data_IF_593258257326
#
_entry.id   IF_593258257326
#
_cell.length_a   1.000
_cell.length_b   1.000
_cell.length_c   1.000
_cell.angle_alpha   90.00
_cell.angle_beta   90.00
_cell.angle_gamma   90.00
#
_symmetry.space_group_name_H-M   'P 1'
#
loop_
_entity.id
_entity.type
_entity.pdbx_description
1 polymer ?
#
# COMPACT_ATOMS: atom_id res chain seq x y z
N UNK A 1 -10.43 0.35 -17.93
CA UNK A 1 -10.42 -0.48 -18.87
C UNK A 1 -10.34 -1.61 -18.76
N UNK A 2 -11.14 -2.76 -19.02
CA UNK A 2 -10.27 -4.54 -18.74
C UNK A 2 -10.21 -4.39 -20.20
N UNK A 3 -9.68 -5.98 -20.04
CA UNK A 3 -9.20 -6.43 -21.24
C UNK A 3 -10.62 -7.22 -22.62
N UNK A 4 -11.36 -7.01 -22.01
CA UNK A 4 -12.86 -7.38 -22.78
C UNK A 4 -13.91 -7.06 -23.58
N UNK A 5 -13.18 -5.62 -23.14
CA UNK A 5 -14.39 -4.54 -24.76
C UNK A 5 -13.23 -4.01 -25.44
N UNK A 6 -13.74 -4.20 -26.97
CA UNK A 6 -12.78 -3.53 -27.63
C UNK A 6 -13.11 -2.29 -27.67
N UNK A 7 -12.58 -1.63 -28.29
CA UNK A 7 -12.66 0.23 -28.28
C UNK A 7 -12.57 0.05 -30.11
N UNK A 8 -13.35 1.26 -30.62
CA UNK A 8 -13.45 1.65 -32.14
C UNK A 8 -12.88 3.00 -32.31
N UNK A 9 -12.99 3.11 -33.95
CA UNK A 9 -12.12 4.52 -34.01
C UNK A 9 -13.12 4.38 -35.51
N UNK A 10 -13.85 5.08 -35.60
CA UNK A 10 -14.37 5.90 -36.97
C UNK A 10 -13.82 6.62 -37.41
N UNK A 11 -13.09 6.51 -38.74
CA UNK A 11 -12.75 7.74 -39.75
C UNK A 11 -13.13 7.73 -41.03
N UNK A 12 -13.09 8.71 -41.62
CA UNK A 12 -12.92 9.24 -42.98
C UNK A 12 -12.33 9.43 -43.75
N UNK A 13 -12.00 8.94 -44.83
CA UNK A 13 -11.02 9.52 -46.10
C UNK A 13 -11.60 9.82 -47.39
N UNK A 14 -11.13 10.62 -48.14
CA UNK A 14 -11.00 10.81 -49.55
C UNK A 14 -9.62 11.36 -50.19
N UNK A 15 -9.58 11.26 -51.65
CA UNK A 15 -10.88 10.34 -52.74
C UNK A 15 -10.55 8.74 -52.29
N UNK A 16 -11.63 8.13 -52.18
CA UNK A 16 -11.51 6.55 -52.33
C UNK A 16 -10.32 6.34 -53.28
N UNK A 17 -10.63 7.03 -54.57
CA UNK A 17 -9.74 6.32 -55.96
C UNK A 17 -8.30 6.48 -55.39
N UNK A 18 -7.89 7.28 -54.80
CA UNK A 18 -6.30 7.70 -54.12
C UNK A 18 -6.05 6.64 -53.53
N UNK A 19 -6.57 5.52 -53.18
CA UNK A 19 -6.18 4.24 -52.36
C UNK A 19 -5.11 3.59 -53.23
N UNK A 20 -4.33 2.62 -52.91
CA UNK A 20 -3.44 1.72 -53.35
C UNK A 20 -3.99 0.63 -52.87
N UNK A 21 -4.33 -0.45 -53.36
CA UNK A 21 -4.24 -2.30 -53.41
C UNK A 21 -4.09 -2.61 -52.46
N UNK A 22 -2.50 -2.02 -52.19
CA UNK A 22 -1.66 -2.01 -50.74
C UNK A 22 -1.84 -1.17 -49.52
N UNK A 23 -3.07 -0.63 -49.57
CA UNK A 23 -3.06 0.57 -48.47
C UNK A 23 -3.88 -0.44 -47.43
N UNK A 24 -2.96 -0.21 -45.69
CA UNK A 24 -3.49 -0.74 -44.80
C UNK A 24 -3.64 0.83 -44.49
N UNK A 25 -4.79 0.55 -43.21
CA UNK A 25 -5.45 1.90 -41.79
C UNK A 25 -4.45 1.72 -40.78
N UNK A 26 -4.07 1.83 -39.87
CA UNK A 26 -3.26 1.51 -38.41
C UNK A 26 -3.73 2.26 -37.62
N UNK A 27 -3.95 1.95 -36.35
CA UNK A 27 -4.45 2.64 -35.46
C UNK A 27 -3.33 3.00 -34.16
N UNK A 28 -2.70 4.14 -33.85
CA UNK A 28 -1.79 4.09 -33.27
C UNK A 28 -1.87 5.05 -32.07
N UNK A 29 -1.38 4.44 -31.08
CA UNK A 29 -1.41 5.14 -29.53
C UNK A 29 -0.03 5.90 -29.04
N UNK A 30 -0.25 7.16 -28.82
CA UNK A 30 0.94 7.96 -28.09
C UNK A 30 1.51 7.01 -27.24
N UNK A 31 2.43 7.49 -26.99
CA UNK A 31 3.12 7.49 -25.25
C UNK A 31 1.75 8.37 -24.44
N UNK A 32 2.47 8.17 -22.91
CA UNK A 32 2.03 8.96 -21.71
C UNK A 32 2.05 10.34 -21.29
N UNK A 33 2.93 10.88 -22.77
CA UNK A 33 2.88 12.40 -22.69
C UNK A 33 1.71 12.92 -23.70
N UNK A 34 1.71 11.94 -24.94
CA UNK A 34 0.60 12.51 -25.71
C UNK A 34 1.63 12.48 -27.18
N UNK A 35 2.83 12.50 -26.95
CA UNK A 35 3.65 11.97 -28.20
C UNK A 35 3.60 10.74 -29.36
N UNK A 36 3.68 11.17 -30.40
CA UNK A 36 3.90 9.94 -31.11
C UNK A 36 5.35 10.09 -31.75
N UNK A 37 6.46 10.10 -30.96
CA UNK A 37 7.47 9.94 -31.53
C UNK A 37 7.99 8.21 -31.49
N UNK A 38 7.77 7.31 -30.96
CA UNK A 38 7.50 6.30 -30.92
C UNK A 38 5.98 5.62 -30.63
N UNK A 39 4.99 5.44 -31.36
CA UNK A 39 3.90 5.02 -31.16
C UNK A 39 3.64 3.57 -31.01
N UNK A 40 2.52 3.30 -30.27
CA UNK A 40 2.16 1.97 -30.38
C UNK A 40 0.95 1.71 -31.58
N UNK A 41 1.17 0.43 -32.05
CA UNK A 41 0.66 -0.13 -32.84
C UNK A 41 -0.71 -0.87 -32.40
N UNK A 42 -2.25 -0.33 -32.27
CA UNK A 42 -3.18 -0.79 -31.83
C UNK A 42 -3.66 -2.09 -32.93
N UNK A 43 -4.19 -1.49 -33.94
CA UNK A 43 -4.39 -2.59 -34.93
C UNK A 43 -3.81 -2.42 -36.05
N UNK A 44 -3.81 -2.96 -37.44
CA UNK A 44 -4.02 -2.33 -38.74
C UNK A 44 -4.75 -3.22 -39.66
N UNK A 45 -5.50 -2.64 -40.64
CA UNK A 45 -6.20 -3.52 -41.38
C UNK A 45 -5.80 -4.29 -42.36
N UNK A 46 -6.25 -4.99 -42.98
CA UNK A 46 -5.81 -5.90 -44.19
C UNK A 46 -5.36 -5.24 -45.20
N UNK A 47 -4.59 -5.26 -45.78
CA UNK A 47 -3.90 -4.47 -46.92
C UNK A 47 -5.37 -4.47 -48.15
N UNK A 48 -6.00 -3.22 -48.49
CA UNK A 48 -6.98 -2.99 -49.24
C UNK A 48 -7.87 -3.63 -49.00
N UNK A 49 -8.54 -3.75 -47.83
CA UNK A 49 -9.68 -4.48 -47.27
C UNK A 49 -10.73 -3.40 -47.17
N UNK A 50 -10.40 -1.86 -46.82
CA UNK A 50 -11.14 -0.74 -46.75
C UNK A 50 -11.43 0.05 -47.86
N UNK A 51 -12.18 -0.16 -48.48
CA UNK A 51 -12.94 0.44 -49.99
C UNK A 51 -14.01 1.44 -49.86
N UNK A 52 -14.30 1.95 -48.25
CA UNK A 52 -15.64 2.90 -48.53
C UNK A 52 -15.42 3.41 -47.14
N UNK A 53 -15.67 4.54 -47.36
CA UNK A 53 -15.38 5.48 -46.40
C UNK A 53 -17.13 6.16 -45.79
N UNK A 54 -17.35 6.56 -44.55
CA UNK A 54 -16.63 6.36 -43.31
C UNK A 54 -16.01 4.52 -43.35
N UNK A 55 -14.96 4.75 -42.74
CA UNK A 55 -14.51 3.15 -42.09
C UNK A 55 -14.17 2.86 -40.39
N UNK A 56 -14.68 2.03 -40.14
CA UNK A 56 -14.44 1.63 -38.25
C UNK A 56 -13.47 0.47 -38.53
N UNK A 57 -13.00 0.59 -37.35
CA UNK A 57 -11.36 -0.39 -36.66
C UNK A 57 -11.76 -0.66 -35.42
N UNK A 58 -12.02 -1.74 -34.73
CA UNK A 58 -12.11 -2.24 -33.64
C UNK A 58 -10.42 -2.60 -33.30
N UNK A 59 -10.18 -2.34 -31.78
CA UNK A 59 -8.48 -2.34 -31.10
C UNK A 59 -9.00 -2.63 -29.84
N UNK A 60 -7.71 -3.18 -29.42
CA UNK A 60 -7.78 -3.41 -27.78
C UNK A 60 -6.18 -2.37 -27.41
N UNK A 61 -7.17 -1.82 -26.03
CA UNK A 61 -5.58 -1.34 -25.29
C UNK A 61 -4.77 -2.19 -24.50
N UNK A 62 -3.67 -1.77 -24.94
CA UNK A 62 -2.53 -2.99 -24.65
C UNK A 62 -2.92 -3.05 -22.65
N UNK A 63 -2.55 -3.86 -22.10
CA UNK A 63 -2.90 -4.61 -20.48
C UNK A 63 -1.32 -3.41 -19.77
N UNK A 64 -0.55 -2.88 -20.29
CA UNK A 64 0.51 -1.85 -20.19
C UNK A 64 -0.21 -0.77 -19.94
N UNK A 65 -0.81 0.03 -20.31
CA UNK A 65 -1.31 1.39 -20.40
C UNK A 65 -1.26 1.71 -19.14
N UNK A 66 -0.81 2.91 -18.71
CA UNK A 66 -1.26 3.68 -17.54
C UNK A 66 -0.51 5.07 -17.50
N UNK A 67 -1.70 6.22 -17.58
CA UNK A 67 -1.74 7.43 -17.65
C UNK A 67 -2.43 8.30 -18.38
N UNK A 68 -2.13 9.49 -17.98
CA UNK A 68 -2.98 10.60 -18.07
C UNK A 68 -3.47 11.22 -19.60
N UNK A 69 -2.72 11.39 -20.45
CA UNK A 69 -2.25 12.03 -21.41
C UNK A 69 -1.80 11.66 -23.26
N UNK A 70 -3.30 10.29 -23.10
CA UNK A 70 -2.78 9.12 -24.00
C UNK A 70 -3.58 10.25 -25.26
N UNK A 71 -3.31 10.05 -26.71
CA UNK A 71 -3.79 9.90 -27.94
C UNK A 71 -3.58 9.27 -29.17
N UNK A 72 -4.81 9.08 -29.74
CA UNK A 72 -5.12 8.10 -30.98
C UNK A 72 -4.96 9.15 -32.22
N UNK A 73 -4.38 8.29 -33.23
CA UNK A 73 -4.60 8.67 -34.90
C UNK A 73 -4.56 7.59 -35.40
N UNK A 74 -4.89 7.73 -36.70
CA UNK A 74 -4.93 6.87 -37.92
C UNK A 74 -4.54 7.49 -38.79
N UNK A 75 -3.39 6.22 -39.11
CA UNK A 75 -2.22 6.40 -40.71
C UNK A 75 -2.76 5.58 -41.72
N UNK A 76 -2.59 5.97 -42.91
CA UNK A 76 -2.79 5.07 -43.74
C UNK A 76 -1.27 5.07 -44.20
N UNK A 77 -0.50 4.09 -45.17
CA UNK A 77 0.42 3.39 -45.78
C UNK A 77 0.48 3.75 -47.03
N UNK A 78 -0.49 4.19 -48.01
CA UNK A 78 -0.45 4.16 -49.80
C UNK A 78 -1.83 4.73 -50.22
N UNK A 79 -1.36 6.21 -50.10
CA UNK A 79 -0.66 6.97 -49.72
C UNK A 79 -0.70 7.31 -48.83
N UNK A 80 0.77 7.70 -48.18
CA UNK A 80 0.98 7.92 -46.44
C UNK A 80 0.65 9.08 -45.98
N UNK A 81 -0.56 8.86 -45.02
CA UNK A 81 -1.58 9.71 -44.78
C UNK A 81 -1.73 9.88 -43.44
N UNK A 82 -1.73 11.27 -42.65
CA UNK A 82 -2.50 10.52 -40.93
C UNK A 82 -3.31 11.59 -40.70
N UNK A 83 -3.96 10.97 -39.80
CA UNK A 83 -5.31 11.72 -39.66
C UNK A 83 -4.64 12.94 -38.33
N UNK A 84 -5.80 13.85 -38.10
CA UNK A 84 -5.42 14.50 -36.27
C UNK A 84 -5.67 13.95 -35.71
N UNK A 85 -5.20 14.41 -34.72
CA UNK A 85 -4.43 13.51 -33.31
C UNK A 85 -5.75 13.65 -32.52
N UNK A 86 -6.62 12.60 -31.61
CA UNK A 86 -7.57 12.97 -30.62
C UNK A 86 -7.15 14.10 -30.06
N UNK A 87 -8.21 14.04 -29.04
CA UNK A 87 -7.75 15.03 -27.61
C UNK A 87 -7.45 14.02 -26.45
N UNK A 88 -6.73 14.48 -26.04
CA UNK A 88 -5.89 13.98 -24.93
C UNK A 88 -7.07 13.10 -23.78
N UNK A 89 -6.70 11.77 -23.29
CA UNK A 89 -7.72 10.96 -22.62
C UNK A 89 -6.69 9.99 -21.32
N UNK A 90 -7.30 9.54 -20.18
CA UNK A 90 -6.94 8.98 -19.47
C UNK A 90 -7.13 7.70 -20.03
N UNK A 91 -5.98 6.80 -19.46
CA UNK A 91 -6.05 5.25 -19.94
C UNK A 91 -5.14 4.59 -18.86
N UNK A 92 -6.10 3.83 -17.89
CA UNK A 92 -5.67 2.90 -17.37
C UNK A 92 -6.16 1.55 -17.20
N UNK A 93 -5.32 0.22 -17.06
CA UNK A 93 -5.59 -1.00 -17.68
C UNK A 93 -5.93 -1.19 -15.95
N UNK A 94 -7.28 -1.70 -15.63
CA UNK A 94 -7.66 -2.29 -14.73
C UNK A 94 -6.92 -3.66 -14.06
N UNK A 95 -6.05 -3.64 -13.33
CA UNK A 95 -4.97 -4.89 -13.94
C UNK A 95 -5.66 -5.73 -12.33
N UNK A 96 -6.00 -4.62 -11.06
CA UNK A 96 -6.29 -5.08 -9.86
C UNK A 96 -7.35 -4.56 -9.54
N UNK A 97 -8.90 -5.18 -9.66
CA UNK A 97 -10.09 -5.10 -8.97
C UNK A 97 -10.49 -5.81 -7.88
N UNK A 98 -9.33 -6.26 -6.72
CA UNK A 98 -10.23 -6.91 -6.10
C UNK A 98 -9.50 -6.29 -4.46
N UNK A 99 -9.83 -6.71 -3.62
CA UNK A 99 -9.17 -6.03 -2.43
C UNK A 99 -7.61 -6.71 -2.27
N UNK A 100 -6.65 -5.96 -1.66
CA UNK A 100 -5.52 -7.35 -1.10
C UNK A 100 -4.86 -6.20 0.43
N UNK A 101 -3.77 -7.36 0.78
CA UNK A 101 -3.68 -7.04 2.10
C UNK A 101 -2.50 -6.02 2.18
N UNK A 102 -2.32 -5.87 3.13
CA UNK A 102 -0.59 -5.00 3.97
C UNK A 102 -0.45 -5.43 4.92
N UNK A 103 0.80 -5.46 5.56
CA UNK A 103 1.13 -5.80 6.81
C UNK A 103 1.24 -7.76 7.49
N UNK A 104 0.73 -7.99 6.53
CA UNK A 104 0.59 -9.82 6.54
C UNK A 104 -0.60 -9.99 7.08
N UNK A 105 -1.67 -8.96 6.28
CA UNK A 105 -3.20 -9.40 7.00
C UNK A 105 -3.56 -8.44 8.71
N UNK A 106 -2.33 -8.00 9.25
CA UNK A 106 -2.29 -7.75 10.89
C UNK A 106 -3.13 -6.08 10.26
N UNK A 107 -4.11 -5.89 11.57
CA UNK A 107 -4.57 -4.67 11.67
C UNK A 107 -3.96 -3.70 12.68
N UNK A 108 -2.94 -4.08 13.33
CA UNK A 108 -2.32 -3.30 14.28
C UNK A 108 -0.83 -3.49 13.91
N UNK A 109 0.01 -2.44 14.00
CA UNK A 109 1.49 -2.14 14.01
C UNK A 109 1.86 -1.44 15.84
N UNK A 110 3.48 -1.66 16.00
CA UNK A 110 3.98 -0.69 16.62
C UNK A 110 5.61 -0.76 16.48
N UNK A 111 6.03 1.06 16.64
CA UNK A 111 7.25 1.28 16.75
C UNK A 111 7.62 2.04 18.26
N UNK A 112 8.82 1.99 18.01
CA UNK A 112 9.62 3.20 19.31
C UNK A 112 9.12 4.75 18.88
N UNK A 113 9.23 5.03 20.07
CA UNK A 113 9.55 6.28 20.20
C UNK A 113 10.66 6.94 19.63
N UNK A 114 10.67 7.73 18.38
CA UNK A 114 11.74 8.04 17.86
C UNK A 114 12.25 7.10 16.24
N UNK A 115 11.17 6.01 16.12
CA UNK A 115 11.59 4.86 15.20
C UNK A 115 11.08 5.26 13.95
N UNK A 116 10.78 4.38 13.54
CA UNK A 116 9.72 4.25 12.47
C UNK A 116 9.21 2.75 12.39
N UNK A 117 8.36 2.34 11.57
CA UNK A 117 7.35 1.35 10.66
C UNK A 117 7.43 1.21 9.39
N UNK A 118 7.62 0.21 8.71
CA UNK A 118 7.74 -0.19 7.50
C UNK A 118 6.14 -1.25 7.12
N UNK A 119 5.39 -0.48 6.65
CA UNK A 119 4.08 -0.65 5.97
C UNK A 119 4.97 -1.47 4.27
N UNK A 120 4.25 -2.74 4.04
CA UNK A 120 4.40 -3.35 3.03
C UNK A 120 2.94 -3.91 2.49
N UNK A 121 3.12 -3.85 0.95
CA UNK A 121 2.06 -4.44 0.12
C UNK A 121 2.61 -5.68 0.28
N UNK A 122 1.44 -6.67 0.48
CA UNK A 122 1.80 -8.44 0.56
C UNK A 122 2.24 -8.58 -0.70
N UNK A 123 3.00 -9.68 -0.57
CA UNK A 123 3.35 -10.39 -1.96
C UNK A 123 3.83 -11.88 -1.60
N UNK A 124 3.21 -12.90 -2.12
CA UNK A 124 1.76 -13.30 -2.50
C UNK A 124 1.04 -12.25 -1.45
N UNK A 125 -0.24 -12.00 -1.82
CA UNK A 125 -1.42 -11.79 -0.71
C UNK A 125 -1.96 -12.95 0.06
N UNK A 126 -2.64 -12.80 0.93
CA UNK A 126 -3.15 -13.75 2.20
C UNK A 126 -4.34 -13.98 1.97
N UNK A 127 -4.78 -15.36 1.84
CA UNK A 127 -5.81 -15.82 1.60
C UNK A 127 -6.34 -16.12 0.01
N UNK A 128 -7.12 -15.47 -0.40
CA UNK A 128 -8.08 -15.00 -1.60
C UNK A 128 -7.31 -13.96 -1.95
N UNK A 129 -6.60 -12.98 -1.13
CA UNK A 129 -6.12 -11.45 -1.89
C UNK A 129 -5.49 -11.99 -2.69
N UNK A 130 -5.45 -11.27 -4.01
CA UNK A 130 -4.34 -10.87 -5.05
C UNK A 130 -2.94 -9.82 -4.66
N UNK A 131 -2.47 -9.90 -5.09
CA UNK A 131 -1.39 -8.89 -4.73
C UNK A 131 -1.14 -7.80 -6.01
N UNK A 132 -1.45 -6.59 -6.23
CA UNK A 132 -1.25 -5.71 -6.98
C UNK A 132 0.36 -5.98 -7.71
N UNK A 133 1.33 -5.93 -6.69
CA UNK A 133 2.66 -6.10 -7.24
C UNK A 133 2.90 -6.79 -8.46
N UNK A 134 2.34 -7.82 -8.59
CA UNK A 134 2.25 -8.58 -9.84
C UNK A 134 2.28 -8.00 -11.15
N UNK A 135 1.49 -6.82 -10.89
CA UNK A 135 1.38 -5.88 -12.12
C UNK A 135 2.53 -4.43 -12.43
N UNK A 136 3.42 -4.84 -12.51
CA UNK A 136 4.66 -3.88 -12.88
C UNK A 136 4.28 -2.42 -13.25
N UNK A 137 3.20 -2.14 -14.40
CA UNK A 137 2.78 -1.06 -14.40
C UNK A 137 1.78 -0.18 -13.74
N UNK A 138 1.13 -0.48 -12.25
CA UNK A 138 0.27 -0.16 -11.36
C UNK A 138 1.71 0.78 -10.47
N UNK A 139 1.39 1.84 -10.26
CA UNK A 139 2.03 2.40 -9.13
C UNK A 139 1.09 2.50 -8.20
N UNK A 140 0.81 3.23 -6.69
CA UNK A 140 0.21 3.48 -5.63
C UNK A 140 -0.22 4.25 -4.87
N UNK A 141 -1.17 5.21 -4.13
CA UNK A 141 -1.46 5.94 -3.11
C UNK A 141 -1.76 5.31 -1.92
N UNK A 142 -0.81 5.84 -0.71
CA UNK A 142 -0.79 5.97 0.54
C UNK A 142 -1.45 6.58 1.45
N UNK A 143 -2.37 6.55 2.29
CA UNK A 143 -3.39 7.58 2.95
C UNK A 143 -2.95 7.36 4.29
N UNK A 144 -3.16 8.06 5.12
CA UNK A 144 -3.76 8.01 6.53
C UNK A 144 -4.62 8.55 6.53
N UNK A 145 -5.73 7.98 7.43
CA UNK A 145 -7.00 8.42 7.60
C UNK A 145 -7.42 9.32 8.54
N UNK A 146 -7.84 10.86 8.23
CA UNK A 146 -7.90 11.75 8.63
C UNK A 146 -9.14 11.89 8.06
N UNK A 147 -9.73 13.02 9.42
CA UNK A 147 -11.09 14.24 8.84
C UNK A 147 -10.59 15.52 8.47
N UNK A 148 -11.70 15.96 7.79
CA UNK A 148 -12.91 15.48 6.55
C UNK A 148 -12.31 13.93 5.91
N UNK A 149 -10.79 15.03 5.41
CA UNK A 149 -9.66 13.73 4.51
C UNK A 149 -9.36 12.97 4.77
N UNK A 150 -8.71 12.49 3.85
CA UNK A 150 -7.80 11.08 3.95
C UNK A 150 -6.51 11.85 3.59
N UNK A 151 -5.43 11.79 4.65
CA UNK A 151 -3.98 12.74 3.77
C UNK A 151 -3.15 11.78 3.44
N UNK A 152 -3.13 11.90 1.88
CA UNK A 152 -2.29 11.59 0.63
C UNK A 152 -0.71 11.55 1.59
N UNK A 153 0.68 10.14 1.74
CA UNK A 153 1.32 9.94 2.61
C UNK A 153 2.57 9.26 1.98
N UNK A 154 2.23 8.97 0.50
CA UNK A 154 3.09 7.78 0.00
C UNK A 154 2.70 7.25 -1.72
N UNK A 155 3.51 6.85 -2.37
CA UNK A 155 3.01 6.42 -4.28
C UNK A 155 3.93 5.20 -4.53
N UNK A 156 4.94 4.63 -3.44
CA UNK A 156 5.39 3.67 -3.60
C UNK A 156 5.11 2.64 -3.03
N UNK A 157 5.65 0.98 -3.25
CA UNK A 157 4.70 -0.24 -2.81
C UNK A 157 4.91 -0.45 -1.22
N UNK A 158 5.78 0.56 -0.63
CA UNK A 158 5.90 0.42 0.77
C UNK A 158 5.86 1.83 1.05
N UNK A 159 5.87 1.74 2.78
CA UNK A 159 5.32 2.77 2.95
C UNK A 159 6.33 3.38 4.67
N UNK A 160 7.46 4.04 4.70
CA UNK A 160 8.01 3.88 5.84
C UNK A 160 7.24 5.18 7.25
N UNK A 161 6.35 4.89 7.92
CA UNK A 161 5.52 5.40 8.89
C UNK A 161 6.12 5.98 10.23
N UNK A 162 6.39 6.82 10.51
CA UNK A 162 7.18 7.69 11.55
C UNK A 162 5.87 8.37 12.43
N UNK A 163 4.68 8.73 12.15
CA UNK A 163 3.67 9.28 12.99
C UNK A 163 2.42 7.98 13.50
N UNK A 164 1.47 8.21 14.64
CA UNK A 164 1.09 7.13 14.79
C UNK A 164 -0.51 6.94 13.72
N UNK A 165 -1.13 6.43 13.91
CA UNK A 165 -2.69 6.78 13.38
C UNK A 165 -3.01 5.10 11.95
N UNK A 166 -3.59 5.29 11.82
CA UNK A 166 -4.65 4.25 10.82
C UNK A 166 -3.94 4.65 9.23
N UNK A 167 -3.62 3.70 8.54
CA UNK A 167 -3.15 3.97 7.16
C UNK A 167 -3.66 2.73 6.50
N UNK A 168 -3.62 2.78 4.80
CA UNK A 168 -4.11 2.03 4.03
C UNK A 168 -3.71 2.26 2.46
N UNK A 169 -3.63 2.12 1.67
CA UNK A 169 -2.71 1.91 0.20
C UNK A 169 -4.01 1.48 -0.71
N UNK A 170 -4.08 2.60 -1.60
CA UNK A 170 -4.79 1.86 -2.81
C UNK A 170 -4.10 2.10 -4.32
N UNK A 171 -4.16 1.20 -5.35
CA UNK A 171 -3.95 1.29 -6.48
C UNK A 171 -4.37 2.20 -7.28
N UNK A 172 -2.87 3.06 -7.96
CA UNK A 172 -3.72 4.28 -8.66
C UNK A 172 -4.06 3.96 -9.81
N UNK A 173 -4.97 4.57 -10.23
CA UNK A 173 -5.37 4.71 -11.26
C UNK A 173 -6.06 6.00 -12.12
N UNK A 174 -4.74 7.26 -11.31
CA UNK A 174 -4.84 8.40 -11.91
C UNK A 174 -6.49 8.65 -11.95
N UNK A 175 -7.09 9.53 -12.95
CA UNK A 175 -8.46 10.23 -12.47
C UNK A 175 -9.69 9.07 -12.62
N UNK A 176 -9.09 7.84 -13.43
CA UNK A 176 -10.36 6.99 -12.84
C UNK A 176 -10.56 6.55 -11.99
N UNK A 177 -11.63 5.87 -11.44
CA UNK A 177 -11.85 5.44 -10.14
C UNK A 177 -11.53 4.24 -9.62
N UNK A 178 -10.72 4.19 -8.82
CA UNK A 178 -10.04 2.83 -8.50
C UNK A 178 -11.23 2.12 -7.32
N UNK A 179 -11.45 0.80 -7.10
CA UNK A 179 -11.98 0.66 -5.84
C UNK A 179 -11.11 -0.89 -5.24
N UNK A 180 -10.01 -0.68 -5.55
CA UNK A 180 -8.97 -1.48 -5.14
C UNK A 180 -8.29 -1.01 -4.19
N UNK A 181 -8.01 -1.30 -2.58
CA UNK A 181 -7.21 -1.16 -1.50
C UNK A 181 -7.41 -2.07 -0.46
N UNK A 182 -6.12 -1.98 0.03
CA UNK A 182 -6.09 -2.56 1.27
C UNK A 182 -7.11 -2.72 2.09
N UNK A 183 -6.43 -3.42 3.26
CA UNK A 183 -7.11 -3.61 5.07
C UNK A 183 -6.42 -2.27 5.34
N UNK A 184 -7.18 -1.79 6.47
CA UNK A 184 -6.48 -0.76 7.25
C UNK A 184 -5.59 -1.37 8.16
N UNK A 185 -4.40 -0.67 8.74
CA UNK A 185 -3.39 -1.24 9.88
C UNK A 185 -3.43 0.08 10.69
N UNK A 186 -4.02 -0.02 11.70
CA UNK A 186 -3.40 0.93 12.66
C UNK A 186 -2.28 1.00 13.42
N UNK A 187 -1.17 1.77 13.07
CA UNK A 187 0.45 1.84 13.85
C UNK A 187 0.67 2.45 15.12
N UNK A 188 0.94 2.32 15.93
CA UNK A 188 1.23 2.85 17.31
C UNK A 188 2.61 3.13 17.64
N UNK A 189 2.88 4.65 18.31
CA UNK A 189 4.08 4.71 19.29
C UNK A 189 4.21 4.32 20.28
N UNK A 190 5.13 3.27 20.65
CA UNK A 190 5.24 3.08 21.72
C UNK A 190 6.21 3.86 22.50
N UNK A 191 6.10 3.99 23.67
CA UNK A 191 7.32 4.99 24.60
C UNK A 191 8.03 4.81 25.08
N UNK A 192 9.54 4.48 25.28
CA UNK A 192 10.13 3.28 25.81
C UNK A 192 10.54 4.22 27.10
N UNK A 193 10.33 5.44 27.46
CA UNK A 193 10.64 6.05 28.73
C UNK A 193 9.42 5.95 29.56
N UNK A 194 9.93 5.00 30.48
CA UNK A 194 9.47 4.55 31.64
C UNK A 194 7.98 4.59 31.90
N UNK A 195 7.13 3.73 31.78
CA UNK A 195 5.81 3.50 31.66
C UNK A 195 6.48 2.92 33.42
N UNK A 196 5.74 3.25 34.90
CA UNK A 196 5.96 3.01 35.87
C UNK A 196 5.94 1.71 36.42
N UNK A 197 6.50 0.56 37.01
CA UNK A 197 5.99 -0.56 37.36
C UNK A 197 5.28 0.36 38.55
N UNK A 198 3.86 -0.78 38.97
CA UNK A 198 3.38 0.10 39.68
C UNK A 198 3.16 -1.17 40.35
N UNK A 199 2.76 -0.72 42.34
CA UNK A 199 2.46 -1.86 43.23
C UNK A 199 1.58 -1.89 43.83
N UNK A 200 0.87 -3.17 43.95
CA UNK A 200 -0.45 -3.22 44.66
C UNK A 200 -0.97 -2.60 46.08
N UNK A 201 0.28 -2.92 46.30
CA UNK A 201 -0.07 -2.42 47.97
C UNK A 201 1.12 -1.38 48.53
N UNK A 202 1.60 -0.54 46.97
CA UNK A 202 1.99 0.77 47.05
C UNK A 202 3.73 0.71 47.26
N UNK A 203 4.28 1.85 47.12
CA UNK A 203 5.89 1.32 47.49
C UNK A 203 6.12 2.32 48.87
N UNK A 204 6.78 1.81 50.07
CA UNK A 204 7.15 1.46 50.38
C UNK A 204 5.75 0.06 51.00
N UNK A 205 6.09 -0.90 50.80
CA UNK A 205 4.79 -2.37 51.26
C UNK A 205 5.15 -2.69 52.69
N UNK A 206 4.36 -3.73 52.80
CA UNK A 206 3.92 -4.21 54.57
C UNK A 206 4.66 -5.70 53.85
N UNK A 207 5.71 -6.17 54.43
CA UNK A 207 5.77 -7.83 53.97
C UNK A 207 4.85 -8.63 54.91
N UNK A 208 4.62 -8.09 56.62
CA UNK A 208 4.14 -8.94 57.03
C UNK A 208 2.35 -9.25 55.91
N UNK A 209 1.88 -8.70 55.59
CA UNK A 209 0.67 -8.45 54.69
C UNK A 209 0.63 -9.43 53.21
N UNK A 210 1.89 -9.69 53.77
CA UNK A 210 2.44 -10.77 51.86
C UNK A 210 2.70 -10.53 50.74
N UNK A 211 3.30 -11.23 49.55
CA UNK A 211 3.45 -10.32 48.74
C UNK A 211 2.51 -8.62 48.22
N UNK A 212 3.33 -8.35 47.16
CA UNK A 212 3.03 -7.46 46.51
C UNK A 212 2.68 -7.39 44.99
N UNK A 213 1.66 -7.45 44.64
CA UNK A 213 1.52 -7.42 42.74
C UNK A 213 2.01 -6.29 42.28
N UNK A 214 3.35 -6.41 41.32
CA UNK A 214 3.93 -5.94 40.53
C UNK A 214 3.05 -5.61 39.15
N UNK A 215 2.59 -4.90 38.22
CA UNK A 215 2.47 -4.25 37.43
C UNK A 215 3.04 -3.80 35.98
N UNK A 216 3.32 -4.34 35.23
CA UNK A 216 3.83 -3.45 33.88
C UNK A 216 3.33 -3.28 32.86
N UNK A 217 3.06 -2.16 32.09
CA UNK A 217 2.14 -1.53 30.90
C UNK A 217 2.20 -3.26 29.88
N UNK A 218 0.81 -2.94 29.12
CA UNK A 218 0.51 -4.11 28.29
C UNK A 218 1.72 -3.93 27.23
N UNK A 219 2.12 -5.35 26.83
CA UNK A 219 3.03 -5.47 25.95
C UNK A 219 2.71 -7.25 25.45
N UNK A 220 3.95 -7.33 24.72
CA UNK A 220 3.40 -8.74 23.79
C UNK A 220 3.73 -10.21 24.84
N UNK A 221 5.02 -9.84 25.15
CA UNK A 221 5.63 -10.28 26.28
C UNK A 221 6.61 -9.97 27.34
N UNK A 222 6.94 -10.54 28.01
CA UNK A 222 7.44 -10.27 29.45
C UNK A 222 8.64 -11.37 30.08
N UNK A 223 9.64 -10.26 30.52
CA UNK A 223 10.62 -11.07 31.76
C UNK A 223 10.95 -9.73 32.50
N UNK A 224 11.03 -10.48 33.85
CA UNK A 224 11.04 -10.06 35.17
C UNK A 224 12.34 -10.43 36.05
N UNK A 225 13.03 -9.33 36.42
CA UNK A 225 14.25 -9.29 36.52
C UNK A 225 14.41 -8.40 38.40
N UNK A 226 15.53 -9.35 39.61
CA UNK A 226 15.37 -8.76 40.44
C UNK A 226 16.92 -8.81 40.95
N UNK A 227 17.30 -7.41 41.14
CA UNK A 227 18.66 -6.55 41.43
C UNK A 227 19.12 -7.08 39.83
N UNK A 228 19.21 -7.07 38.87
CA UNK A 228 19.50 -7.23 37.42
C UNK A 228 20.12 -8.80 37.47
N UNK A 229 19.40 -9.73 38.32
CA UNK A 229 19.41 -10.55 38.10
C UNK A 229 17.97 -11.72 37.33
N UNK A 230 17.88 -12.54 36.16
CA UNK A 230 16.79 -12.66 35.94
C UNK A 230 15.72 -13.76 36.48
N UNK A 231 14.73 -13.27 36.61
CA UNK A 231 13.77 -14.56 37.70
C UNK A 231 13.24 -15.62 36.93
N UNK A 232 13.79 -16.78 37.11
CA UNK A 232 13.27 -18.11 35.75
C UNK A 232 11.57 -17.68 35.58
N UNK A 233 10.94 -18.16 34.95
CA UNK A 233 9.35 -18.07 34.50
C UNK A 233 8.45 -16.86 34.78
N UNK A 234 9.40 -15.98 35.04
CA UNK A 234 8.30 -14.36 35.84
C UNK A 234 8.19 -13.84 34.12
N UNK A 235 7.32 -14.44 32.99
CA UNK A 235 6.92 -14.00 32.02
C UNK A 235 5.56 -13.35 32.09
N UNK A 236 5.00 -12.94 32.59
CA UNK A 236 3.45 -12.55 32.87
C UNK A 236 3.49 -11.04 33.29
N UNK A 237 2.42 -10.43 32.53
CA UNK A 237 2.23 -8.93 32.82
C UNK A 237 2.47 -8.06 34.28
N UNK A 238 2.25 -9.25 35.05
CA UNK A 238 2.39 -9.42 36.62
C UNK A 238 4.00 -10.20 37.55
N UNK A 239 3.76 -9.49 38.60
CA UNK A 239 5.23 -10.64 38.97
C UNK A 239 4.46 -10.71 40.86
N UNK A 240 4.70 -11.20 41.42
CA UNK A 240 4.14 -10.92 43.04
C UNK A 240 5.51 -11.44 43.90
N UNK A 241 6.21 -9.70 44.21
CA UNK A 241 7.03 -9.72 44.88
C UNK A 241 7.34 -9.58 46.65
N UNK A 242 7.63 -10.45 47.57
CA UNK A 242 7.63 -10.44 48.89
C UNK A 242 8.72 -10.12 49.64
N UNK A 243 9.63 -9.34 48.63
CA UNK A 243 10.93 -8.79 49.32
C UNK A 243 11.37 -7.41 49.02
N UNK A 244 11.78 -6.64 49.64
CA UNK A 244 12.39 -4.99 48.70
C UNK A 244 13.63 -5.46 47.83
N UNK A 245 14.06 -4.71 46.97
CA UNK A 245 14.41 -5.03 46.07
C UNK A 245 14.65 -3.79 44.70
N UNK A 246 15.45 -4.04 43.82
CA UNK A 246 15.16 -3.18 42.26
C UNK A 246 14.40 -4.29 41.50
N UNK A 247 13.79 -4.19 40.81
CA UNK A 247 12.51 -4.92 40.40
C UNK A 247 12.93 -4.64 38.68
N UNK A 248 12.84 -5.15 38.08
CA UNK A 248 12.72 -4.43 36.36
C UNK A 248 12.15 -5.23 35.79
N UNK A 249 11.17 -5.13 34.66
CA UNK A 249 10.65 -5.98 33.50
C UNK A 249 10.82 -5.33 32.23
N UNK A 250 11.26 -6.40 31.28
CA UNK A 250 11.75 -5.95 30.21
C UNK A 250 10.26 -6.67 29.25
N UNK A 251 10.16 -5.18 28.49
CA UNK A 251 8.63 -5.88 27.66
C UNK A 251 8.81 -5.90 26.78
N UNK A 252 8.53 -6.57 25.87
CA UNK A 252 8.28 -6.98 23.98
C UNK A 252 7.14 -6.39 23.45
N UNK A 253 7.19 -5.34 22.79
CA UNK A 253 6.13 -4.63 21.83
C UNK A 253 6.37 -4.99 20.39
N UNK A 254 6.84 -6.40 20.12
CA UNK A 254 7.05 -6.84 18.50
C UNK A 254 8.66 -6.27 17.86
N UNK A 255 7.93 -4.95 17.74
CA UNK A 255 9.15 -4.14 16.65
C UNK A 255 10.17 -3.43 17.79
N UNK A 256 9.82 -3.22 19.27
CA UNK A 256 10.91 -2.99 19.92
C UNK A 256 10.59 -3.33 21.68
N UNK A 257 11.19 -3.24 22.43
CA UNK A 257 11.41 -3.85 24.14
C UNK A 257 11.94 -2.46 24.72
N UNK A 258 11.43 -2.04 26.09
CA UNK A 258 11.41 -1.10 27.04
C UNK A 258 11.97 -2.04 28.51
N UNK A 259 12.34 -0.97 29.03
CA UNK A 259 12.61 -1.80 30.53
C UNK A 259 12.03 -0.78 31.67
N UNK A 260 11.10 -1.12 32.11
CA UNK A 260 11.28 -0.54 33.28
C UNK A 260 11.23 -0.80 34.72
N UNK A 261 11.71 -0.12 35.87
CA UNK A 261 12.02 -0.28 37.09
C UNK A 261 11.40 -0.10 38.25
N UNK A 262 11.58 -0.53 39.31
CA UNK A 262 10.83 0.02 40.74
C UNK A 262 11.47 -0.32 42.03
N UNK A 263 12.67 0.54 42.47
CA UNK A 263 12.76 0.25 43.53
C UNK A 263 11.83 -0.04 44.69
N UNK A 264 11.12 -1.30 44.89
CA UNK A 264 10.39 -1.93 46.13
C UNK A 264 11.29 -1.72 47.06
N UNK A 265 10.67 -1.30 48.53
CA UNK A 265 11.04 -0.51 49.52
C UNK A 265 9.72 -1.51 50.63
N UNK A 266 10.46 -1.84 52.00
CA UNK A 266 9.91 -2.97 53.03
C UNK A 266 9.49 -1.78 54.35
N UNK A 267 8.38 -1.53 54.39
CA UNK A 267 8.19 -1.05 56.02
C UNK A 267 8.60 -2.24 56.99
N UNK A 268 9.54 -2.04 57.76
CA UNK A 268 10.16 -2.78 59.42
C UNK A 268 9.36 -1.51 59.95
N UNK A 269 8.17 -2.98 60.52
CA UNK A 269 8.12 -2.59 62.31
C UNK A 269 7.47 -3.65 62.96
#
# INVERSE_FOLDING_TARGET
>A
YNATAPFKVEFTFSPISALNASNQFIVELSDSNGSFSTPKILVSSIAGAITTSPATLSFAIPNTTAGEKFKIRVRGTSPATTSPESVLFSAYFLAQNTPFSINNFNASASYCAGGNYLLKIDNPGTGSNDSPLKYPSLTYRWYKESAPLDLFVGGNPTLTVTQPGTYYVETNYGSCTSFSYSNRVTVSEVSTSGSPITSSKGNPFCASEGATTLSSVKGNSYQWYVNNVLIPGATASTYDANKAGLYSCKVDFGACSSNASINLQENKF
#
